data_IF_945026314892
#
_entry.id   IF_945026314892
#
_cell.length_a   1.000
_cell.length_b   1.000
_cell.length_c   1.000
_cell.angle_alpha   90.00
_cell.angle_beta   90.00
_cell.angle_gamma   90.00
#
_symmetry.space_group_name_H-M   'P 1'
#
loop_
_entity.id
_entity.type
_entity.pdbx_description
1 polymer ?
#
# COMPACT_ATOMS: atom_id res chain seq x y z
N UNK A 1 -11.60 -0.84 21.46
CA UNK A 1 -10.36 -1.82 21.29
C UNK A 1 -10.06 -2.96 20.06
N UNK A 2 -8.91 -2.50 19.68
CA UNK A 2 -8.42 -3.34 18.44
C UNK A 2 -7.69 -4.94 18.87
N UNK A 3 -8.68 -5.86 18.39
CA UNK A 3 -7.75 -7.33 18.53
C UNK A 3 -6.79 -7.54 17.44
N UNK A 4 -5.52 -7.58 18.37
CA UNK A 4 -4.20 -7.65 17.25
C UNK A 4 -3.94 -9.32 17.54
N UNK A 5 -4.25 -9.93 16.24
CA UNK A 5 -3.64 -11.03 15.92
C UNK A 5 -2.46 -11.25 15.81
N UNK A 6 -1.96 -12.39 16.74
CA UNK A 6 -0.23 -12.73 17.06
C UNK A 6 -0.27 -13.97 16.19
N UNK A 7 1.12 -14.45 15.57
CA UNK A 7 1.08 -15.96 15.28
C UNK A 7 2.31 -16.23 16.35
N UNK A 8 2.59 -17.42 16.20
CA UNK A 8 3.03 -18.42 17.07
C UNK A 8 4.34 -18.72 16.15
N UNK A 9 4.54 -18.66 14.98
CA UNK A 9 5.31 -19.17 13.85
C UNK A 9 5.62 -17.75 13.04
N UNK A 10 6.33 -16.52 14.06
CA UNK A 10 6.97 -15.56 13.43
C UNK A 10 8.35 -15.72 12.05
N UNK A 11 8.58 -17.07 12.40
CA UNK A 11 10.14 -17.20 11.81
C UNK A 11 9.52 -18.28 10.51
N UNK A 12 8.23 -18.56 10.49
CA UNK A 12 7.92 -19.13 9.02
C UNK A 12 7.19 -17.67 8.26
N UNK A 13 6.85 -16.83 8.50
CA UNK A 13 6.20 -15.40 8.10
C UNK A 13 6.89 -15.49 6.91
N UNK A 14 8.43 -15.36 6.11
CA UNK A 14 8.91 -15.15 5.64
C UNK A 14 8.32 -16.27 4.17
N UNK A 15 8.62 -17.22 4.48
CA UNK A 15 8.32 -18.35 4.01
C UNK A 15 7.28 -18.71 2.97
N UNK A 16 6.24 -18.51 4.19
CA UNK A 16 4.34 -18.59 4.17
C UNK A 16 4.71 -17.18 3.04
N UNK A 17 4.60 -15.84 2.97
CA UNK A 17 4.81 -15.00 2.04
C UNK A 17 5.28 -15.15 0.42
N UNK A 18 6.15 -15.95 0.68
CA UNK A 18 6.88 -16.08 -0.80
C UNK A 18 6.01 -17.28 -1.28
N UNK A 19 5.67 -18.61 -0.66
CA UNK A 19 4.73 -19.39 -0.89
C UNK A 19 3.17 -18.85 -1.52
N UNK A 20 2.93 -18.09 -0.89
CA UNK A 20 2.11 -16.74 -0.78
C UNK A 20 1.98 -16.47 -2.97
N UNK A 21 3.36 -16.11 -3.13
CA UNK A 21 3.33 -15.31 -4.40
C UNK A 21 3.60 -16.92 -5.57
N UNK A 22 3.71 -17.94 -5.18
CA UNK A 22 3.77 -18.88 -6.01
C UNK A 22 2.20 -19.69 -6.12
N UNK A 23 1.40 -19.18 -5.10
CA UNK A 23 0.40 -19.82 -5.06
C UNK A 23 -0.83 -19.40 -5.96
N UNK A 24 -1.31 -19.53 -6.84
CA UNK A 24 -2.91 -19.39 -7.90
C UNK A 24 -3.69 -18.30 -6.36
N UNK A 25 -4.55 -17.65 -7.42
CA UNK A 25 -5.66 -16.74 -7.01
C UNK A 25 -6.56 -18.38 -6.50
N UNK A 26 -6.68 -18.62 -5.09
CA UNK A 26 -7.53 -19.89 -4.51
C UNK A 26 -8.83 -19.05 -4.04
N UNK A 27 -9.71 -20.14 -4.57
CA UNK A 27 -11.33 -19.58 -4.06
C UNK A 27 -11.57 -19.42 -2.44
N UNK A 28 -10.59 -20.04 -1.75
CA UNK A 28 -10.38 -19.75 0.06
C UNK A 28 -9.37 -20.25 0.73
N UNK A 29 -8.73 -19.39 0.96
CA UNK A 29 -7.47 -19.15 2.05
C UNK A 29 -7.64 -20.40 3.50
N UNK A 30 -7.78 -21.58 3.30
CA UNK A 30 -8.40 -22.17 4.17
C UNK A 30 -6.83 -23.15 4.72
N UNK A 31 -7.14 -23.59 6.36
CA UNK A 31 -6.25 -25.10 6.97
C UNK A 31 -5.58 -25.41 5.77
N UNK A 32 -6.69 -26.29 5.17
CA UNK A 32 -6.57 -27.24 4.15
C UNK A 32 -5.18 -26.47 3.08
N UNK A 33 -5.25 -26.11 2.49
CA UNK A 33 -4.25 -24.90 1.58
C UNK A 33 -3.11 -24.58 2.14
N UNK A 34 -3.00 -24.15 3.90
CA UNK A 34 -1.81 -24.33 4.39
C UNK A 34 -1.08 -25.94 4.12
N UNK A 35 -2.06 -26.96 4.37
CA UNK A 35 -1.39 -28.12 4.44
C UNK A 35 -0.51 -28.15 3.18
N UNK A 36 -1.15 -27.90 1.83
CA UNK A 36 -0.56 -28.39 0.68
C UNK A 36 0.64 -27.23 0.31
N UNK A 37 0.17 -26.18 1.14
CA UNK A 37 1.92 -25.34 0.39
C UNK A 37 3.12 -25.75 1.70
N UNK A 38 2.41 -27.03 2.27
CA UNK A 38 3.83 -27.14 3.45
C UNK A 38 3.76 -26.50 4.99
N UNK A 39 2.53 -26.31 5.44
CA UNK A 39 2.02 -25.82 6.42
C UNK A 39 1.01 -26.30 7.62
N UNK A 40 1.46 -27.49 8.19
CA UNK A 40 0.82 -28.71 8.53
C UNK A 40 0.53 -28.23 9.71
N UNK A 41 1.37 -27.59 10.74
CA UNK A 41 0.94 -27.57 12.17
C UNK A 41 -0.18 -26.65 12.95
N UNK A 42 -1.19 -26.88 13.78
CA UNK A 42 -1.82 -25.92 13.98
C UNK A 42 -1.52 -24.57 14.18
N UNK A 43 -0.84 -24.25 14.59
CA UNK A 43 0.28 -22.71 15.10
C UNK A 43 -0.02 -21.73 13.89
N UNK A 44 0.51 -22.96 12.51
CA UNK A 44 0.26 -21.78 11.34
C UNK A 44 -1.17 -21.52 10.95
N UNK A 45 -2.07 -21.75 11.42
CA UNK A 45 -3.76 -21.26 11.23
C UNK A 45 -3.41 -20.08 11.64
N UNK A 46 -2.74 -19.93 12.69
CA UNK A 46 -2.39 -17.97 12.92
C UNK A 46 -2.32 -17.43 11.88
N UNK A 47 -1.53 -18.04 10.86
CA UNK A 47 -1.09 -16.77 9.74
C UNK A 47 -2.14 -16.71 9.28
N UNK A 48 -3.48 -17.20 8.89
CA UNK A 48 -4.51 -16.80 8.38
C UNK A 48 -4.97 -15.51 9.06
N UNK A 49 -5.29 -15.74 10.59
CA UNK A 49 -5.86 -14.43 11.23
C UNK A 49 -5.17 -12.87 10.82
N UNK A 50 -3.42 -13.41 10.72
CA UNK A 50 -2.63 -12.31 10.17
C UNK A 50 -3.12 -11.58 9.08
N UNK A 51 -2.99 -12.54 8.02
CA UNK A 51 -3.98 -12.33 6.67
C UNK A 51 -5.18 -11.63 6.76
N UNK A 52 -5.85 -11.91 7.53
CA UNK A 52 -7.28 -11.05 7.64
C UNK A 52 -7.15 -9.84 8.18
N UNK A 53 -6.61 -9.42 8.94
CA UNK A 53 -6.26 -8.14 9.98
C UNK A 53 -5.61 -7.55 8.71
N UNK A 54 -4.48 -7.54 7.84
CA UNK A 54 -3.76 -6.60 7.12
C UNK A 54 -4.60 -6.47 5.67
N UNK A 55 -5.84 -7.18 5.90
CA UNK A 55 -6.70 -6.66 4.35
C UNK A 55 -5.97 -7.62 3.11
N UNK A 56 -5.41 -8.84 3.05
CA UNK A 56 -5.02 -9.81 1.91
C UNK A 56 -6.12 -10.56 1.64
N UNK A 57 -6.84 -10.62 2.57
CA UNK A 57 -7.90 -12.21 3.08
C UNK A 57 -8.92 -11.40 3.61
N UNK A 58 -10.28 -11.88 3.47
CA UNK A 58 -11.24 -11.02 3.55
C UNK A 58 -11.75 -12.21 4.90
N UNK A 59 -13.19 -11.74 5.55
CA UNK A 59 -13.31 -12.23 6.66
C UNK A 59 -13.82 -13.67 6.02
N UNK A 60 -14.41 -13.95 5.19
CA UNK A 60 -14.77 -15.36 4.45
C UNK A 60 -13.55 -15.87 4.18
N UNK A 61 -11.98 -16.14 4.57
CA UNK A 61 -10.80 -16.53 3.90
C UNK A 61 -10.36 -15.72 2.57
N UNK A 62 -11.26 -14.98 1.71
CA UNK A 62 -11.05 -15.27 0.00
C UNK A 62 -10.11 -14.02 -0.31
N UNK A 63 -9.10 -14.58 -1.15
CA UNK A 63 -7.96 -13.48 -1.21
C UNK A 63 -8.85 -12.01 -1.87
N UNK A 64 -7.76 -10.92 -1.38
CA UNK A 64 -8.86 -9.44 -1.46
C UNK A 64 -7.64 -9.02 -3.32
N UNK A 65 -8.02 -7.70 -3.54
CA UNK A 65 -7.14 -7.12 -3.99
C UNK A 65 -5.63 -6.84 -3.99
N UNK A 66 -5.32 -6.60 -2.79
CA UNK A 66 -4.26 -6.48 -1.89
C UNK A 66 -3.69 -8.35 -2.04
N UNK A 67 -4.08 -8.73 -1.98
CA UNK A 67 -3.65 -10.45 -2.50
C UNK A 67 -3.03 -10.03 -3.83
N UNK A 68 -3.86 -10.02 -4.99
CA UNK A 68 -3.34 -10.10 -6.03
C UNK A 68 -2.64 -9.25 -6.26
N UNK A 69 -2.19 -7.66 -6.13
CA UNK A 69 -1.47 -7.14 -6.16
C UNK A 69 -0.02 -7.39 -5.42
N UNK A 70 -0.21 -8.03 -4.22
CA UNK A 70 1.08 -8.80 -3.64
C UNK A 70 1.86 -9.68 -4.35
N UNK A 71 1.45 -10.52 -5.78
CA UNK A 71 1.82 -11.37 -6.25
C UNK A 71 2.53 -10.59 -7.54
N UNK A 72 2.21 -9.55 -8.06
CA UNK A 72 3.24 -8.63 -8.71
C UNK A 72 4.20 -8.43 -8.22
N UNK A 73 5.44 -7.51 -9.12
CA UNK A 73 6.72 -7.50 -8.71
C UNK A 73 6.54 -6.20 -7.58
N UNK A 74 5.80 -5.51 -7.59
CA UNK A 74 5.86 -4.79 -6.13
C UNK A 74 5.66 -5.51 -4.61
N UNK A 75 5.38 -6.84 -4.59
CA UNK A 75 4.93 -7.18 -3.45
C UNK A 75 5.76 -6.88 -2.11
N UNK A 76 6.47 -6.46 -1.85
CA UNK A 76 7.32 -5.36 -1.03
C UNK A 76 6.56 -4.20 -0.18
N UNK A 77 6.33 -3.67 -1.24
CA UNK A 77 5.56 -2.09 -1.38
C UNK A 77 3.75 -2.24 -0.97
N UNK A 78 3.08 -3.39 -1.55
CA UNK A 78 1.63 -4.11 -1.23
C UNK A 78 2.07 -4.27 0.01
N UNK A 79 2.73 -4.85 0.76
CA UNK A 79 2.96 -5.75 2.00
C UNK A 79 3.19 -4.42 2.88
N UNK A 80 4.14 -3.28 2.72
CA UNK A 80 4.30 -2.10 3.66
C UNK A 80 2.76 -1.00 3.62
N UNK A 81 2.32 -1.06 2.99
CA UNK A 81 0.74 -0.22 2.66
C UNK A 81 -0.52 -1.01 3.33
N UNK A 82 -0.42 -2.98 2.81
CA UNK A 82 -1.80 -3.28 4.39
C UNK A 82 -0.82 -3.26 5.67
N UNK A 83 0.57 -3.42 5.73
CA UNK A 83 0.57 -3.01 7.24
C UNK A 83 0.64 -1.96 7.74
N UNK A 84 0.54 -0.55 6.99
CA UNK A 84 0.20 0.69 7.27
C UNK A 84 -1.23 0.85 7.60
N UNK A 85 -2.24 0.07 6.67
CA UNK A 85 -3.75 0.02 7.14
C UNK A 85 -4.24 -0.75 8.07
N UNK A 86 -3.57 -1.93 7.92
CA UNK A 86 -4.12 -2.93 9.25
C UNK A 86 -3.54 -2.29 10.59
N UNK A 87 -2.04 -1.82 10.34
CA UNK A 87 -2.14 -0.92 12.10
C UNK A 87 -2.07 0.18 12.10
N UNK A 88 -3.52 0.69 11.49
CA UNK A 88 -3.54 2.71 11.38
C UNK A 88 -3.61 2.61 12.82
N UNK A 89 -3.56 2.33 13.96
CA UNK A 89 -3.90 3.24 15.31
C UNK A 89 -2.42 3.25 15.60
N UNK A 90 -1.33 2.07 15.03
CA UNK A 90 -0.04 1.99 15.46
C UNK A 90 0.32 3.09 14.68
N UNK A 91 0.26 3.78 13.45
CA UNK A 91 1.10 4.26 13.02
C UNK A 91 0.20 6.03 13.19
N UNK A 92 -0.48 5.90 13.97
CA UNK A 92 -1.18 7.35 14.25
C UNK A 92 -0.80 7.73 15.33
N UNK A 93 -0.13 6.87 15.71
CA UNK A 93 0.60 7.56 17.55
C UNK A 93 2.13 7.22 17.05
N UNK A 94 2.91 6.30 15.71
CA UNK A 94 4.28 6.14 15.75
C UNK A 94 4.18 6.63 13.91
N UNK A 95 4.06 7.55 13.40
CA UNK A 95 4.56 7.48 11.75
C UNK A 95 5.88 6.64 11.30
N UNK A 96 6.80 6.48 12.00
CA UNK A 96 7.67 5.59 11.67
C UNK A 96 7.94 4.28 12.85
N UNK A 97 6.82 4.04 13.17
CA UNK A 97 6.64 2.21 13.53
C UNK A 97 6.95 1.49 12.87
N UNK A 98 7.05 1.39 12.10
CA UNK A 98 8.55 0.49 11.04
C UNK A 98 10.24 0.40 11.83
N UNK A 99 10.21 1.56 11.87
CA UNK A 99 11.78 1.44 12.67
C UNK A 99 12.10 1.68 14.59
N UNK A 100 10.71 1.35 15.01
CA UNK A 100 10.89 1.78 16.75
C UNK A 100 10.98 0.45 16.91
N UNK A 101 11.81 0.78 17.98
CA UNK A 101 11.80 0.16 19.23
C UNK A 101 11.18 -1.49 19.74
N UNK A 102 11.20 -2.04 20.22
CA UNK A 102 10.38 -3.23 20.08
C UNK A 102 9.43 -2.83 21.81
N UNK A 103 10.43 -2.26 22.42
CA UNK A 103 9.60 -1.23 23.85
C UNK A 103 8.44 -0.15 23.54
N UNK A 104 8.94 0.47 23.06
CA UNK A 104 8.08 1.59 22.59
C UNK A 104 6.85 1.00 21.56
N UNK A 105 6.62 -0.12 20.60
CA UNK A 105 5.76 -0.99 20.38
C UNK A 105 4.76 -1.25 21.49
N UNK A 106 5.69 -2.09 22.17
CA UNK A 106 5.22 -2.61 23.03
C UNK A 106 4.17 -1.75 23.91
N UNK A 107 4.76 -0.43 24.55
CA UNK A 107 3.91 0.19 25.36
C UNK A 107 2.33 0.58 24.27
N UNK A 108 2.81 0.73 23.44
CA UNK A 108 1.54 1.56 22.31
C UNK A 108 0.40 0.03 22.25
N UNK A 109 0.71 -0.96 22.17
CA UNK A 109 0.20 -2.49 21.75
C UNK A 109 -0.55 -2.37 23.36
N UNK A 110 0.18 -2.30 24.43
CA UNK A 110 -0.66 -2.44 26.10
C UNK A 110 -1.27 -1.42 26.11
N UNK A 111 -1.18 -0.13 25.33
CA UNK A 111 -2.53 1.17 25.57
C UNK A 111 -3.55 0.70 24.91
N UNK A 112 -3.47 0.28 23.58
CA UNK A 112 -4.64 -0.19 22.93
C UNK A 112 -5.35 -1.22 22.69
N UNK A 113 -4.36 -2.41 23.41
CA UNK A 113 -5.17 -3.45 23.72
C UNK A 113 -5.76 -4.19 25.31
N UNK A 114 -6.22 -5.11 25.41
CA UNK A 114 -6.44 -5.44 26.50
C UNK A 114 -5.56 -6.78 26.93
N UNK A 115 -4.87 -6.76 26.01
CA UNK A 115 -4.32 -8.53 25.82
C UNK A 115 -3.00 -8.40 26.60
N UNK A 116 -2.67 -9.76 27.43
CA UNK A 116 -1.51 -9.98 28.13
C UNK A 116 -0.39 -9.50 27.90
N UNK A 117 0.68 -9.17 28.77
CA UNK A 117 1.93 -9.29 28.19
C UNK A 117 2.83 -9.85 27.38
N UNK A 118 2.37 -11.08 27.73
CA UNK A 118 2.68 -12.41 26.59
C UNK A 118 2.56 -12.28 25.07
N UNK A 119 0.70 -12.18 25.04
CA UNK A 119 0.25 -11.54 23.56
C UNK A 119 0.79 -10.33 22.77
N UNK A 120 1.25 -9.34 23.82
CA UNK A 120 1.86 -7.74 23.14
C UNK A 120 3.25 -8.64 22.76
N UNK A 121 3.93 -8.98 23.43
CA UNK A 121 5.54 -9.86 22.93
C UNK A 121 5.49 -10.22 21.98
N UNK A 122 4.32 -11.28 21.53
CA UNK A 122 3.97 -12.25 20.07
C UNK A 122 3.23 -11.27 19.14
N UNK A 123 2.48 -10.16 19.00
CA UNK A 123 2.14 -9.39 18.57
C UNK A 123 3.15 -7.88 17.85
N UNK A 124 4.20 -7.74 18.91
CA UNK A 124 5.00 -6.99 18.93
C UNK A 124 6.56 -8.47 17.61
N UNK A 125 6.85 -9.03 17.84
CA UNK A 125 7.47 -9.76 17.50
C UNK A 125 6.59 -10.97 15.84
N UNK A 126 5.52 -10.53 15.45
CA UNK A 126 4.67 -11.14 14.39
C UNK A 126 4.63 -9.62 13.48
N UNK A 127 4.70 -8.18 14.17
CA UNK A 127 4.55 -6.94 13.24
C UNK A 127 5.83 -6.91 12.57
N UNK A 128 7.05 -6.93 13.62
CA UNK A 128 8.40 -7.11 12.69
C UNK A 128 8.70 -8.20 12.14
N UNK A 129 8.30 -9.02 12.10
CA UNK A 129 8.56 -10.22 11.29
C UNK A 129 7.83 -9.74 9.76
N UNK A 130 6.81 -9.29 9.74
CA UNK A 130 6.17 -8.52 8.50
C UNK A 130 6.52 -7.35 7.59
N UNK A 131 7.37 -6.71 8.99
CA UNK A 131 8.03 -5.33 8.54
C UNK A 131 9.42 -5.91 7.99
N UNK A 132 9.93 -6.57 8.22
CA UNK A 132 11.19 -7.34 7.62
C UNK A 132 11.43 -7.36 6.54
N UNK A 133 10.33 -8.06 5.82
CA UNK A 133 9.60 -8.46 4.71
C UNK A 133 9.28 -7.06 3.60
N UNK A 134 8.38 -6.39 4.30
CA UNK A 134 7.82 -5.26 3.44
C UNK A 134 8.58 -4.58 3.40
N UNK A 135 8.37 -3.74 2.34
CA UNK A 135 9.44 -2.29 1.73
C UNK A 135 8.59 -0.81 2.04
N UNK A 136 8.78 -0.15 3.23
CA UNK A 136 8.82 1.42 3.57
C UNK A 136 9.41 2.42 2.52
N UNK A 137 9.49 2.08 1.43
CA UNK A 137 10.23 3.43 0.76
C UNK A 137 9.09 4.41 0.22
N UNK A 138 9.59 5.45 1.45
CA UNK A 138 9.10 6.97 0.50
C UNK A 138 9.23 7.21 -0.60
N UNK A 139 9.65 6.77 -1.56
CA UNK A 139 9.48 6.75 -3.14
C UNK A 139 9.24 5.62 -4.20
N UNK A 140 7.94 5.25 -4.59
CA UNK A 140 7.70 4.97 -5.65
C UNK A 140 5.91 5.21 -5.34
N UNK A 141 5.46 6.45 -5.74
CA UNK A 141 4.88 6.89 -6.63
C UNK A 141 5.19 6.50 -8.58
N UNK A 142 5.44 4.80 -8.21
CA UNK A 142 5.55 4.48 -9.80
C UNK A 142 4.22 4.14 -10.59
N UNK A 143 3.69 4.88 -10.96
CA UNK A 143 2.92 4.24 -12.19
C UNK A 143 3.30 4.63 -13.50
N UNK A 144 4.82 3.81 -13.39
CA UNK A 144 5.68 3.12 -14.34
C UNK A 144 4.81 1.80 -15.05
N UNK A 145 3.89 2.04 -15.97
CA UNK A 145 3.54 0.85 -16.72
C UNK A 145 4.55 0.95 -18.25
N UNK A 146 5.23 -0.45 -18.12
CA UNK A 146 6.10 -1.11 -18.94
C UNK A 146 6.01 -0.37 -20.19
N UNK A 147 7.23 -0.52 -21.17
CA UNK A 147 7.45 -0.50 -22.01
C UNK A 147 8.59 -1.20 -21.85
N UNK A 148 9.28 -2.79 -22.04
CA UNK A 148 10.06 -3.31 -22.28
C UNK A 148 10.58 -2.87 -23.69
N UNK A 149 12.23 -2.68 -24.11
CA UNK A 149 12.29 -2.62 -25.02
C UNK A 149 12.49 -3.65 -26.14
N UNK A 150 12.15 -3.65 -27.10
CA UNK A 150 12.71 -4.99 -27.70
C UNK A 150 12.93 -3.83 -29.70
N UNK A 151 14.17 -3.96 -30.34
CA UNK A 151 14.78 -3.20 -30.68
C UNK A 151 13.91 -2.57 -32.19
N UNK A 152 13.85 -1.71 -32.91
CA UNK A 152 13.83 -1.66 -33.97
C UNK A 152 15.07 -2.22 -35.68
N UNK A 153 14.29 -3.13 -35.90
CA UNK A 153 14.74 -3.50 -37.59
C UNK A 153 13.57 -3.80 -38.32
N UNK A 154 13.17 -2.54 -39.01
CA UNK A 154 13.26 -2.40 -40.35
C UNK A 154 13.48 -1.11 -40.95
N UNK A 155 13.85 -0.69 -41.41
CA UNK A 155 13.60 0.72 -42.33
C UNK A 155 12.70 0.65 -43.60
N UNK A 156 11.64 1.91 -43.20
CA UNK A 156 10.90 2.11 -44.32
C UNK A 156 11.09 3.44 -44.24
N UNK A 157 11.52 3.80 -45.91
CA UNK A 157 11.54 4.93 -46.06
C UNK A 157 10.79 6.54 -45.74
N UNK A 158 10.60 7.23 -45.41
CA UNK A 158 10.55 9.14 -45.61
C UNK A 158 9.70 9.03 -46.89
N UNK A 159 8.31 10.00 -46.71
CA UNK A 159 7.89 11.00 -47.45
C UNK A 159 7.33 12.13 -46.69
N UNK A 160 8.04 12.97 -46.62
CA UNK A 160 8.30 14.58 -46.37
C UNK A 160 6.64 15.14 -46.87
N UNK A 161 5.95 15.66 -46.33
CA UNK A 161 4.78 16.62 -46.37
C UNK A 161 5.01 17.71 -45.22
N UNK A 162 5.59 19.21 -45.77
CA UNK A 162 5.60 20.21 -44.89
C UNK A 162 4.48 20.86 -44.49
N UNK A 163 4.04 21.28 -43.28
CA UNK A 163 3.29 22.46 -42.77
C UNK A 163 2.32 22.24 -41.41
N UNK A 164 3.23 22.49 -40.63
CA UNK A 164 2.12 22.90 -39.27
C UNK A 164 3.36 23.49 -38.15
N UNK A 165 3.29 24.76 -37.83
CA UNK A 165 5.00 25.42 -36.67
C UNK A 165 4.41 24.73 -35.44
N UNK A 166 5.62 23.76 -35.47
CA UNK A 166 6.00 23.43 -33.86
C UNK A 166 5.78 24.82 -32.97
N UNK A 167 5.28 24.20 -31.66
CA UNK A 167 5.03 25.63 -31.00
C UNK A 167 6.74 24.90 -29.72
N UNK A 168 7.53 26.22 -29.57
CA UNK A 168 8.43 26.31 -28.74
C UNK A 168 8.72 24.67 -27.63
N UNK A 169 9.70 24.43 -27.54
CA UNK A 169 9.91 23.86 -26.28
C UNK A 169 9.61 24.53 -24.99
N UNK A 170 8.49 24.03 -24.23
CA UNK A 170 8.54 24.76 -23.03
C UNK A 170 9.64 24.04 -22.25
N UNK A 171 9.71 25.81 -21.77
CA UNK A 171 11.18 25.56 -20.54
C UNK A 171 11.09 25.16 -19.48
N UNK A 172 12.03 24.10 -19.00
CA UNK A 172 12.27 23.37 -17.42
C UNK A 172 11.87 24.58 -16.89
N UNK A 173 11.25 24.51 -15.93
CA UNK A 173 10.84 25.32 -14.53
C UNK A 173 10.37 23.59 -13.69
N UNK A 174 10.84 24.88 -12.17
CA UNK A 174 10.15 23.68 -11.71
C UNK A 174 8.94 23.79 -11.67
N UNK A 175 8.53 22.01 -11.47
CA UNK A 175 6.70 21.23 -11.05
C UNK A 175 6.66 21.47 -10.02
N UNK A 176 5.23 22.86 -9.62
CA UNK A 176 4.69 22.74 -8.51
C UNK A 176 3.41 21.61 -8.69
N UNK A 177 3.35 20.61 -7.66
CA UNK A 177 2.56 19.66 -7.95
C UNK A 177 1.46 19.57 -6.55
N UNK A 178 0.13 20.76 -5.94
CA UNK A 178 -0.58 20.86 -5.27
C UNK A 178 -1.37 19.95 -4.94
N UNK A 179 -1.62 19.12 -4.06
CA UNK A 179 -2.63 18.58 -3.54
C UNK A 179 -3.84 19.18 -2.75
N UNK A 180 -4.85 19.32 -2.79
CA UNK A 180 -5.54 20.18 -2.20
C UNK A 180 -7.31 19.45 -1.80
N UNK A 181 -7.56 19.20 -0.59
CA UNK A 181 -8.77 18.83 -0.18
C UNK A 181 -9.47 19.81 0.38
N UNK A 182 -10.83 19.75 -0.40
CA UNK A 182 -11.53 21.05 -0.02
C UNK A 182 -12.73 20.00 0.80
N UNK A 183 -13.16 20.30 1.87
CA UNK A 183 -14.26 19.89 2.73
C UNK A 183 -15.19 20.45 2.44
N UNK A 184 -16.73 20.24 1.52
CA UNK A 184 -17.95 21.45 1.37
C UNK A 184 -19.12 20.63 2.60
N UNK A 185 -19.65 21.66 3.03
CA UNK A 185 -20.39 21.03 3.86
C UNK A 185 -21.52 20.82 3.71
N UNK A 186 -22.47 19.89 3.95
CA UNK A 186 -23.94 19.36 3.02
C UNK A 186 -24.75 20.65 2.91
N UNK A 187 -24.69 22.03 3.37
CA UNK A 187 -25.84 22.84 3.73
C UNK A 187 -24.89 23.85 2.77
N UNK A 188 -23.87 23.70 1.81
CA UNK A 188 -23.69 24.66 1.05
C UNK A 188 -24.26 24.74 -0.09
N UNK A 189 -24.91 25.83 -0.69
CA UNK A 189 -26.09 25.92 -2.01
C UNK A 189 -24.89 26.27 -3.22
N UNK A 190 -25.29 25.99 -4.08
CA UNK A 190 -25.08 25.80 -5.63
C UNK A 190 -24.05 26.86 -5.72
N UNK A 191 -23.88 27.91 -5.33
CA UNK A 191 -23.95 29.15 -5.69
C UNK A 191 -22.53 29.26 -4.83
N UNK A 192 -22.30 28.71 -3.51
CA UNK A 192 -21.66 28.79 -2.66
C UNK A 192 -19.84 27.69 -3.03
N UNK A 193 -20.62 26.98 -4.06
CA UNK A 193 -19.88 25.83 -4.25
C UNK A 193 -18.85 26.26 -5.58
N UNK A 194 -19.92 27.28 -6.41
CA UNK A 194 -19.59 27.60 -8.07
C UNK A 194 -18.25 28.53 -7.16
N UNK A 195 -18.39 29.65 -6.24
CA UNK A 195 -17.49 30.97 -6.27
C UNK A 195 -16.32 30.18 -5.25
N UNK A 196 -15.99 29.10 -5.07
CA UNK A 196 -15.41 28.20 -4.35
C UNK A 196 -14.21 27.44 -5.30
N UNK A 197 -14.68 26.38 -6.45
CA UNK A 197 -14.34 26.88 -7.61
C UNK A 197 -13.57 27.89 -8.46
N UNK A 198 -14.56 28.97 -8.49
CA UNK A 198 -14.08 30.24 -9.14
C UNK A 198 -13.00 30.79 -8.96
N UNK A 199 -12.84 31.38 -6.97
CA UNK A 199 -11.80 31.82 -6.42
C UNK A 199 -10.65 30.49 -6.75
N UNK A 200 -10.56 29.57 -6.57
CA UNK A 200 -9.62 28.47 -6.84
C UNK A 200 -9.06 28.15 -8.40
N UNK A 201 -9.21 28.34 -9.35
CA UNK A 201 -9.49 28.42 -10.59
C UNK A 201 -8.02 30.20 -11.05
N UNK A 202 -8.86 30.96 -10.09
CA UNK A 202 -8.10 32.04 -10.46
C UNK A 202 -6.87 32.56 -9.74
N UNK A 203 -6.72 31.67 -8.33
CA UNK A 203 -5.68 31.82 -7.81
C UNK A 203 -4.89 30.44 -8.10
N UNK A 204 -5.26 29.61 -8.78
CA UNK A 204 -4.01 28.08 -9.16
C UNK A 204 -3.51 28.34 -10.22
N UNK A 205 -4.48 29.04 -11.62
CA UNK A 205 -3.82 29.58 -12.50
C UNK A 205 -3.79 31.02 -13.41
N UNK A 206 -3.99 31.47 -12.22
CA UNK A 206 -3.92 33.02 -12.39
C UNK A 206 -2.15 33.23 -12.59
N UNK A 207 -1.74 33.34 -13.92
CA UNK A 207 -0.20 33.79 -14.60
C UNK A 207 -0.81 35.48 -13.87
N UNK A 208 0.35 36.33 -12.99
CA UNK A 208 0.46 37.43 -12.64
C UNK A 208 0.52 38.28 -14.22
N UNK A 209 -0.68 39.36 -13.80
CA UNK A 209 -1.06 40.19 -15.16
C UNK A 209 0.25 41.06 -14.48
N UNK A 210 1.10 41.50 -15.26
CA UNK A 210 2.05 42.61 -15.19
C UNK A 210 1.38 43.53 -16.34
#
# INVERSE_FOLDING_TARGET
MVDFPYTQVTGKVRNFLEKIRGAGVLPKVSHAWLKTIGFTSSNDATLIGVLKFIGFIDGSSIPTQVWRDFRGGRHKAVLGDAIKKGYSELYAIYPDAHSRSNGDLTHVFSTSSTAGQQVISKTVATFKALVAEAEFSASSTSEDRGVLHSGPLHAAPSSFAPGAPQLPPSQSGPAVHIDIQIHISPESTAEQIDKIFESMAKHLYGRKED
#
